data_IF_197709664414
#
_entry.id   IF_197709664414
#
_cell.length_a   1.000
_cell.length_b   1.000
_cell.length_c   1.000
_cell.angle_alpha   90.00
_cell.angle_beta   90.00
_cell.angle_gamma   90.00
#
_symmetry.space_group_name_H-M   'P 1'
#
loop_
_entity.id
_entity.type
_entity.pdbx_description
1 polymer ?
#
# COMPACT_ATOMS: atom_id res chain seq x y z
N UNK A 1 -21.47 -20.44 2.42
CA UNK A 1 -19.97 -20.05 1.14
C UNK A 1 -19.60 -18.89 1.59
N UNK A 2 -18.64 -18.44 2.05
CA UNK A 2 -17.73 -17.17 2.30
C UNK A 2 -17.10 -16.85 1.57
N UNK A 3 -16.54 -15.51 0.84
CA UNK A 3 -15.27 -15.07 -0.12
C UNK A 3 -14.61 -14.27 0.93
N UNK A 4 -13.47 -14.61 1.12
CA UNK A 4 -12.12 -14.51 1.88
C UNK A 4 -11.18 -13.34 0.73
N UNK A 5 -11.04 -12.41 1.14
CA UNK A 5 -9.86 -11.24 0.35
C UNK A 5 -8.74 -11.53 0.90
N UNK A 6 -7.59 -11.74 0.18
CA UNK A 6 -6.50 -11.06 0.68
C UNK A 6 -6.45 -9.82 1.86
N UNK A 7 -5.55 -10.15 2.66
CA UNK A 7 -5.16 -8.81 3.73
C UNK A 7 -4.04 -7.96 2.96
N UNK A 8 -4.89 -6.59 2.98
CA UNK A 8 -4.26 -5.38 2.30
C UNK A 8 -2.56 -5.35 2.36
N UNK A 9 -1.87 -5.76 3.25
CA UNK A 9 -0.40 -5.82 3.08
C UNK A 9 -0.02 -6.96 2.08
N UNK A 10 -0.38 -7.79 2.15
CA UNK A 10 -0.32 -8.76 0.47
C UNK A 10 -0.22 -8.05 -0.44
N UNK A 11 -1.64 -7.42 -0.53
CA UNK A 11 -1.62 -7.28 -1.75
C UNK A 11 -0.87 -5.78 -2.07
N UNK A 12 -0.77 -4.74 -1.29
CA UNK A 12 0.70 -3.82 -1.51
C UNK A 12 1.99 -4.65 -1.86
N UNK A 13 2.00 -5.47 -1.33
CA UNK A 13 3.15 -6.43 -1.67
C UNK A 13 3.25 -6.83 -3.31
N UNK A 14 2.54 -7.15 -3.91
CA UNK A 14 2.17 -7.35 -5.01
C UNK A 14 2.40 -6.49 -6.14
N UNK A 15 1.52 -5.35 -5.64
CA UNK A 15 1.50 -4.37 -6.17
C UNK A 15 2.96 -3.60 -6.37
N UNK A 16 3.52 -3.73 -5.75
CA UNK A 16 5.08 -3.39 -5.75
C UNK A 16 6.09 -4.22 -6.74
N UNK A 17 5.85 -5.07 -6.43
CA UNK A 17 6.57 -6.11 -7.17
C UNK A 17 6.01 -5.96 -8.73
N UNK A 18 5.05 -5.61 -9.05
CA UNK A 18 4.26 -4.76 -10.32
C UNK A 18 5.01 -3.61 -10.85
N UNK A 19 5.84 -2.84 -10.06
CA UNK A 19 5.74 -1.95 -10.41
C UNK A 19 7.05 -1.38 -11.81
N UNK A 20 8.11 -2.62 -11.34
CA UNK A 20 9.66 -2.81 -12.33
C UNK A 20 9.09 -3.43 -13.50
N UNK A 21 7.72 -4.19 -13.74
CA UNK A 21 7.05 -4.77 -15.50
C UNK A 21 6.35 -3.26 -15.89
N UNK A 22 6.05 -2.38 -15.03
CA UNK A 22 5.38 -1.28 -15.43
C UNK A 22 6.48 -0.30 -15.54
N UNK A 23 7.61 -0.30 -15.37
CA UNK A 23 8.15 0.86 -15.19
C UNK A 23 8.24 1.96 -14.91
N UNK A 24 7.64 1.96 -13.37
CA UNK A 24 6.82 2.99 -12.64
C UNK A 24 7.74 3.16 -11.49
N UNK A 25 7.99 4.18 -10.87
CA UNK A 25 9.00 4.89 -9.88
C UNK A 25 7.66 5.04 -8.74
N UNK A 26 8.01 4.80 -7.78
CA UNK A 26 7.56 5.11 -6.18
C UNK A 26 8.13 6.04 -5.67
N UNK A 27 7.06 6.90 -5.32
CA UNK A 27 7.93 7.64 -4.68
C UNK A 27 7.80 7.38 -2.63
N UNK A 28 9.41 7.60 -2.08
CA UNK A 28 9.41 7.30 -0.69
C UNK A 28 8.46 8.11 0.49
N UNK A 29 7.75 7.94 0.93
CA UNK A 29 7.28 8.62 1.94
C UNK A 29 8.56 9.46 2.96
N UNK A 30 8.85 10.86 3.39
CA UNK A 30 9.84 11.15 4.24
C UNK A 30 9.35 10.46 5.77
N UNK A 31 9.77 10.50 6.88
CA UNK A 31 9.66 10.74 8.47
C UNK A 31 8.46 11.80 8.43
N UNK A 32 8.59 12.96 8.23
CA UNK A 32 7.32 13.95 8.24
C UNK A 32 6.26 13.73 7.70
N UNK A 33 5.99 13.29 6.49
CA UNK A 33 4.73 13.15 5.83
C UNK A 33 3.93 11.66 5.78
N UNK A 34 4.71 10.88 6.17
CA UNK A 34 4.48 9.98 7.28
C UNK A 34 3.35 10.57 8.34
N UNK A 35 3.94 10.94 9.54
CA UNK A 35 3.78 11.39 10.16
C UNK A 35 2.25 12.38 10.28
N UNK A 36 2.42 13.21 9.52
CA UNK A 36 1.21 14.17 8.88
C UNK A 36 0.15 13.09 8.37
N UNK A 37 0.44 12.26 7.18
CA UNK A 37 -1.23 11.70 7.19
C UNK A 37 -1.25 10.05 8.04
N UNK A 38 -0.73 10.43 9.57
CA UNK A 38 -0.93 9.41 9.93
C UNK A 38 -1.07 7.96 9.58
N UNK A 39 0.16 7.41 8.91
CA UNK A 39 0.48 6.17 8.12
C UNK A 39 1.71 5.73 8.45
N UNK A 40 1.95 4.19 8.27
CA UNK A 40 3.46 3.97 8.57
C UNK A 40 4.19 4.26 7.04
N UNK A 41 5.45 4.16 6.83
CA UNK A 41 6.22 4.44 6.14
C UNK A 41 6.43 3.13 5.10
N UNK A 42 6.07 2.03 5.50
CA UNK A 42 6.53 0.96 4.51
C UNK A 42 4.11 0.23 4.64
N UNK A 43 3.43 1.09 4.88
CA UNK A 43 2.56 0.73 4.81
C UNK A 43 1.57 -0.05 6.23
N UNK A 44 0.35 -0.46 6.04
CA UNK A 44 -0.93 0.22 4.89
C UNK A 44 -0.97 1.60 4.65
N UNK A 45 -0.93 1.76 3.45
CA UNK A 45 -0.86 3.20 3.08
C UNK A 45 -2.56 3.89 3.25
N UNK A 46 -3.55 3.13 3.02
CA UNK A 46 -5.06 3.15 3.70
C UNK A 46 -5.74 2.54 3.83
N UNK A 47 -6.95 2.91 5.11
CA UNK A 47 -7.41 2.02 5.72
C UNK A 47 -8.74 1.01 5.25
N UNK A 48 -8.62 0.06 5.58
CA UNK A 48 -9.89 -1.04 4.83
C UNK A 48 -11.14 -0.63 4.72
N UNK A 49 -11.73 0.13 4.81
CA UNK A 49 -12.58 1.06 4.34
C UNK A 49 -12.58 1.74 2.82
N UNK A 50 -11.29 2.01 2.57
CA UNK A 50 -10.63 2.60 0.92
C UNK A 50 -11.20 1.95 0.10
N UNK A 51 -12.10 2.06 -0.70
CA UNK A 51 -12.26 1.20 -2.47
C UNK A 51 -10.92 1.28 -3.08
N UNK A 52 -10.28 2.48 -3.37
CA UNK A 52 -8.91 1.99 -3.86
C UNK A 52 -7.74 3.27 -3.51
#
# INVERSE_FOLDING_TARGET
>A
MGVYTLPKHLDEKVARLQLKTLNAQLTALSDQQAAYIGVDKNGPYKSNHYRY
#
